data_IF_480094621770
#
_entry.id   IF_480094621770
#
_cell.length_a   1.000
_cell.length_b   1.000
_cell.length_c   1.000
_cell.angle_alpha   90.00
_cell.angle_beta   90.00
_cell.angle_gamma   90.00
#
_symmetry.space_group_name_H-M   'P 1'
#
loop_
_entity.id
_entity.type
_entity.pdbx_description
1 polymer ?
#
# COMPACT_ATOMS: atom_id res chain seq x y z
N UNK A 1 9.03 -8.19 -6.59
CA UNK A 1 8.65 -6.41 -6.91
C UNK A 1 8.85 -6.82 -8.43
N UNK A 2 7.85 -5.74 -9.20
CA UNK A 2 7.92 -5.83 -10.32
C UNK A 2 8.85 -5.38 -11.25
N UNK A 3 9.40 -5.45 -12.21
CA UNK A 3 10.53 -5.11 -12.94
C UNK A 3 10.44 -4.16 -13.60
N UNK A 4 11.38 -3.40 -14.37
CA UNK A 4 11.04 -2.09 -14.66
C UNK A 4 10.12 -1.30 -15.28
N UNK A 5 9.32 -2.45 -16.42
CA UNK A 5 7.68 -2.23 -17.01
C UNK A 5 7.15 -2.78 -16.18
N UNK A 6 7.10 -3.05 -14.96
CA UNK A 6 5.75 -2.82 -13.96
C UNK A 6 5.43 -4.18 -14.15
N UNK A 7 6.15 -5.31 -15.06
CA UNK A 7 5.83 -7.01 -14.74
C UNK A 7 5.73 -7.43 -13.42
N UNK A 8 5.26 -8.10 -12.76
CA UNK A 8 4.88 -9.09 -11.80
C UNK A 8 5.07 -10.75 -12.59
N UNK A 9 5.86 -11.07 -12.76
CA UNK A 9 6.62 -12.20 -13.81
C UNK A 9 5.90 -12.43 -15.50
N UNK A 10 4.76 -12.56 -15.85
CA UNK A 10 3.75 -12.56 -16.97
C UNK A 10 2.68 -11.18 -16.69
N UNK A 11 2.48 -11.10 -15.30
CA UNK A 11 0.95 -10.09 -14.69
C UNK A 11 1.56 -8.77 -14.87
N UNK A 12 0.78 -7.61 -14.81
CA UNK A 12 0.85 -6.23 -14.55
C UNK A 12 1.45 -5.60 -15.96
N UNK A 13 2.41 -5.08 -15.91
CA UNK A 13 2.55 -4.04 -16.91
C UNK A 13 1.72 -2.81 -17.30
N UNK A 14 1.77 -1.96 -18.14
CA UNK A 14 1.37 -0.72 -18.93
C UNK A 14 0.45 -1.29 -20.06
N UNK A 15 -0.58 -1.41 -20.11
CA UNK A 15 -1.08 -1.87 -21.05
C UNK A 15 -2.35 -0.57 -21.52
N UNK A 16 -2.06 0.80 -22.02
CA UNK A 16 -2.81 1.92 -21.82
C UNK A 16 -2.16 2.25 -23.74
N UNK A 17 -3.27 3.60 -23.77
CA UNK A 17 -3.07 4.28 -24.90
C UNK A 17 -1.16 4.62 -24.52
N UNK A 18 -0.61 5.02 -26.29
CA UNK A 18 0.71 5.67 -26.19
C UNK A 18 0.33 6.78 -25.61
N UNK A 19 -0.87 7.90 -25.65
CA UNK A 19 -1.15 8.65 -25.18
C UNK A 19 -0.89 9.12 -24.06
N UNK A 20 -0.97 8.04 -22.84
CA UNK A 20 -0.78 8.33 -21.51
C UNK A 20 0.70 8.04 -21.14
N UNK A 21 1.19 7.24 -22.07
CA UNK A 21 2.43 7.10 -21.59
C UNK A 21 3.78 8.05 -20.76
N UNK A 22 3.85 9.31 -21.64
CA UNK A 22 4.39 10.29 -20.68
C UNK A 22 3.91 10.56 -19.58
N UNK A 23 2.48 10.73 -19.27
CA UNK A 23 1.90 11.11 -17.92
C UNK A 23 1.99 10.27 -16.56
N UNK A 24 2.32 8.73 -17.47
CA UNK A 24 2.92 7.38 -16.60
C UNK A 24 4.15 7.83 -16.24
N UNK A 25 4.61 8.03 -16.68
CA UNK A 25 6.16 7.94 -16.56
C UNK A 25 6.68 9.18 -15.62
N UNK A 26 6.29 10.06 -16.00
CA UNK A 26 6.06 11.22 -14.73
C UNK A 26 5.74 10.86 -13.48
N UNK A 27 4.83 10.55 -13.52
CA UNK A 27 4.19 10.27 -12.51
C UNK A 27 4.77 8.94 -11.38
N UNK A 28 5.57 7.95 -12.22
CA UNK A 28 6.85 7.17 -11.68
C UNK A 28 7.51 7.61 -10.99
N UNK A 29 8.61 8.81 -11.98
CA UNK A 29 9.29 9.42 -11.43
C UNK A 29 9.43 10.58 -10.01
N UNK A 30 8.12 10.84 -10.41
CA UNK A 30 7.54 11.24 -9.21
C UNK A 30 7.38 10.88 -8.00
N UNK A 31 6.88 9.70 -7.72
CA UNK A 31 6.91 9.13 -6.85
C UNK A 31 8.24 8.19 -6.44
N UNK A 32 9.22 8.32 -6.95
CA UNK A 32 10.49 7.37 -6.35
C UNK A 32 11.07 8.64 -6.02
N UNK A 33 10.77 9.72 -6.71
CA UNK A 33 11.18 11.00 -5.81
C UNK A 33 10.55 10.89 -4.43
N UNK A 34 9.52 11.29 -4.37
CA UNK A 34 8.80 11.38 -3.02
C UNK A 34 8.70 10.58 -2.11
N UNK A 35 8.71 8.84 -2.49
CA UNK A 35 9.11 7.87 -2.08
C UNK A 35 10.30 7.70 -1.11
N UNK A 36 11.31 8.28 -1.68
CA UNK A 36 12.50 8.57 -0.80
C UNK A 36 12.66 9.80 0.24
N UNK A 37 12.21 10.70 -0.14
CA UNK A 37 11.98 11.96 0.91
C UNK A 37 11.39 11.55 1.90
N UNK A 38 12.26 11.33 3.29
CA UNK A 38 11.86 11.26 4.31
C UNK A 38 11.27 12.59 5.37
N UNK A 39 12.24 13.82 5.11
CA UNK A 39 11.79 14.92 5.83
C UNK A 39 10.55 15.39 5.55
N UNK A 40 10.48 15.53 3.94
CA UNK A 40 9.35 16.42 3.26
C UNK A 40 7.91 15.00 3.16
N UNK A 41 8.51 14.28 2.35
CA UNK A 41 7.11 13.55 2.00
C UNK A 41 6.33 12.71 3.02
N UNK A 42 7.49 11.79 3.39
CA UNK A 42 6.93 10.59 4.61
C UNK A 42 6.96 10.69 5.73
N UNK A 43 7.41 11.94 6.47
CA UNK A 43 6.70 12.54 7.10
C UNK A 43 5.54 12.98 7.81
N UNK A 44 5.30 14.26 6.20
CA UNK A 44 3.91 14.36 6.62
C UNK A 44 2.75 13.36 6.22
N UNK A 45 3.12 12.68 5.23
CA UNK A 45 1.74 11.16 5.15
C UNK A 45 1.83 10.82 6.95
N UNK A 46 3.12 10.63 7.07
CA UNK A 46 2.88 9.81 8.61
C UNK A 46 2.50 10.74 9.79
N UNK A 47 2.24 12.18 9.79
CA UNK A 47 1.30 13.01 10.20
C UNK A 47 -0.16 12.61 10.01
N UNK A 48 -0.77 12.88 8.95
CA UNK A 48 -1.83 12.73 8.64
C UNK A 48 -2.47 11.14 8.26
N UNK A 49 -1.55 10.22 8.83
CA UNK A 49 -2.40 8.83 8.60
C UNK A 49 -2.01 8.73 10.43
N UNK A 50 -1.53 9.22 11.31
CA UNK A 50 -1.38 9.61 12.67
C UNK A 50 -2.65 10.00 13.19
N UNK A 51 -2.66 11.50 12.88
CA UNK A 51 -3.88 12.16 13.06
C UNK A 51 -4.92 12.90 12.83
N UNK A 52 -4.89 12.39 11.56
CA UNK A 52 -6.28 12.34 10.56
C UNK A 52 -6.32 10.90 10.41
N UNK A 53 -6.28 10.29 9.84
CA UNK A 53 -6.95 8.84 9.83
C UNK A 53 -7.03 7.71 10.33
N UNK A 54 -6.28 7.94 11.51
CA UNK A 54 -6.01 6.89 12.89
C UNK A 54 -5.44 5.77 12.97
N UNK A 55 -4.46 6.19 11.99
CA UNK A 55 -3.16 4.64 11.99
C UNK A 55 -2.58 5.15 13.24
N UNK A 56 -1.60 3.74 13.78
CA UNK A 56 -2.18 2.56 13.12
C UNK A 56 -3.63 1.65 13.78
N UNK A 57 -3.84 1.15 13.16
CA UNK A 57 -5.29 0.26 13.23
C UNK A 57 -5.08 -0.83 14.18
N UNK A 58 -6.09 -1.23 15.23
CA UNK A 58 -5.27 -2.18 16.18
C UNK A 58 -5.07 -3.42 15.24
N UNK A 59 -4.49 -4.71 16.18
CA UNK A 59 -4.91 -6.24 15.62
C UNK A 59 -5.88 -6.72 16.93
N UNK A 60 -7.07 -6.84 16.02
CA UNK A 60 -8.36 -7.40 17.07
C UNK A 60 -8.74 -9.18 16.67
N UNK A 61 -8.21 -9.55 18.81
CA UNK A 61 -8.09 -11.37 18.49
C UNK A 61 -9.81 -11.47 18.19
N UNK A 62 -10.18 -12.58 17.46
CA UNK A 62 -11.84 -12.36 17.58
C UNK A 62 -12.38 -14.24 18.37
N UNK A 63 -12.07 -13.79 19.58
CA UNK A 63 -12.05 -15.37 20.70
C UNK A 63 -13.58 -16.02 19.72
N UNK A 64 -14.85 -14.75 19.45
CA UNK A 64 -16.46 -16.20 19.27
C UNK A 64 -15.76 -16.67 17.91
N UNK A 65 -14.83 -16.02 16.97
CA UNK A 65 -15.00 -16.74 15.68
C UNK A 65 -13.65 -17.73 15.90
N UNK A 66 -12.70 -17.90 16.62
CA UNK A 66 -11.61 -18.59 16.83
C UNK A 66 -12.53 -20.07 17.73
N UNK A 67 -13.48 -19.54 18.87
CA UNK A 67 -13.88 -20.72 19.51
C UNK A 67 -15.04 -21.59 18.32
N UNK A 68 -16.03 -20.90 17.55
CA UNK A 68 -16.31 -21.29 16.69
C UNK A 68 -16.02 -22.30 15.69
N UNK A 69 -14.72 -21.86 15.32
CA UNK A 69 -13.92 -22.58 14.29
C UNK A 69 -13.31 -23.82 15.08
N UNK A 70 -13.33 -24.16 16.16
CA UNK A 70 -12.55 -24.84 16.91
C UNK A 70 -11.07 -24.98 16.76
N UNK A 71 -10.34 -24.07 16.04
CA UNK A 71 -8.76 -24.36 15.95
C UNK A 71 -8.00 -22.94 16.20
N UNK A 72 -7.26 -22.21 14.92
CA UNK A 72 -5.99 -21.71 15.27
C UNK A 72 -6.54 -19.97 15.66
N UNK A 73 -6.12 -19.24 16.43
CA UNK A 73 -6.08 -17.57 16.98
C UNK A 73 -6.60 -16.66 15.54
N UNK A 74 -7.83 -16.33 15.20
CA UNK A 74 -8.06 -15.54 14.43
C UNK A 74 -7.61 -14.00 15.17
N UNK A 75 -7.08 -13.41 13.98
CA UNK A 75 -6.63 -11.86 14.38
C UNK A 75 -7.07 -11.37 13.31
N UNK A 76 -8.04 -9.71 13.53
CA UNK A 76 -8.72 -9.38 12.82
C UNK A 76 -7.97 -8.09 12.68
N UNK A 77 -7.23 -7.73 11.33
CA UNK A 77 -6.66 -6.57 11.10
C UNK A 77 -7.72 -5.48 10.71
N UNK A 78 -8.16 -4.55 11.42
CA UNK A 78 -9.00 -2.85 11.80
C UNK A 78 -8.39 -2.24 10.51
N UNK A 79 -8.54 -2.59 9.37
CA UNK A 79 -8.18 -1.46 8.71
C UNK A 79 -8.83 -0.27 8.33
#
# INVERSE_FOLDING_TARGET
MPDRKGHFGRFGGKFVPETLMPALAELEEAYQEARKDKQGFQEELNGYLRNYAGRPTPLFLAKRLKDHLGGARIYLKRE
#
